data_IF_801152069032
#
_entry.id   IF_801152069032
#
_cell.length_a   1.000
_cell.length_b   1.000
_cell.length_c   1.000
_cell.angle_alpha   90.00
_cell.angle_beta   90.00
_cell.angle_gamma   90.00
#
_symmetry.space_group_name_H-M   'P 1'
#
loop_
_entity.id
_entity.type
_entity.pdbx_description
1 polymer ?
#
# COMPACT_ATOMS: atom_id res chain seq x y z
N UNK A 1 -8.71 6.66 -5.55
CA UNK A 1 -9.58 6.51 -4.59
C UNK A 1 -9.72 5.28 -4.34
N UNK A 2 -10.35 4.71 -4.97
CA UNK A 2 -11.19 3.16 -4.97
C UNK A 2 -9.95 2.35 -4.30
N UNK A 3 -8.22 2.62 -4.83
CA UNK A 3 -7.33 1.42 -4.91
C UNK A 3 -6.90 2.19 -3.36
N UNK A 4 -6.63 3.24 -3.08
CA UNK A 4 -6.80 3.61 -1.50
C UNK A 4 -7.33 3.12 -0.84
N UNK A 5 -8.64 2.95 -0.62
CA UNK A 5 -9.63 2.29 0.30
C UNK A 5 -9.41 0.76 0.49
N UNK A 6 -8.87 0.25 -0.51
CA UNK A 6 -8.82 -1.29 -0.46
C UNK A 6 -7.63 -1.34 0.33
N UNK A 7 -6.40 -0.86 -0.39
CA UNK A 7 -5.29 -0.33 0.75
C UNK A 7 -5.32 -0.46 2.14
N UNK A 8 -6.87 0.46 2.73
CA UNK A 8 -6.65 0.67 4.05
C UNK A 8 -7.88 -0.50 4.72
N UNK A 9 -8.23 -1.05 4.29
CA UNK A 9 -9.41 -2.04 4.24
C UNK A 9 -8.60 -3.08 4.76
N UNK A 10 -7.78 -3.46 3.54
CA UNK A 10 -6.48 -4.55 3.86
C UNK A 10 -5.35 -4.62 5.00
N UNK A 11 -5.01 -2.76 5.30
CA UNK A 11 -4.29 -2.52 6.47
C UNK A 11 -5.45 -2.61 7.71
N UNK A 12 -6.16 -2.40 7.70
CA UNK A 12 -7.56 -2.79 8.90
C UNK A 12 -7.66 -4.66 9.32
N UNK A 13 -7.68 -4.97 8.17
CA UNK A 13 -8.33 -6.45 8.15
C UNK A 13 -7.16 -7.26 8.76
N UNK A 14 -6.04 -6.64 8.16
CA UNK A 14 -4.94 -8.06 9.02
C UNK A 14 -4.86 -8.09 10.13
N UNK A 15 -5.11 -7.05 11.38
CA UNK A 15 -5.12 -6.83 12.40
C UNK A 15 -6.19 -7.54 13.01
N UNK A 16 -7.45 -8.29 12.62
CA UNK A 16 -7.69 -8.94 13.12
C UNK A 16 -7.48 -11.14 12.72
N UNK A 17 -6.35 -10.43 11.75
CA UNK A 17 -5.99 -12.62 11.64
C UNK A 17 -4.30 -12.52 12.38
N UNK A 18 -4.49 -13.60 13.30
CA UNK A 18 -3.29 -13.23 14.70
C UNK A 18 -2.73 -14.08 13.98
N UNK A 19 -2.81 -15.34 13.30
CA UNK A 19 -2.25 -16.57 12.43
C UNK A 19 -1.55 -16.19 10.87
N UNK A 20 -1.59 -14.66 10.49
CA UNK A 20 -1.18 -14.37 9.10
C UNK A 20 0.18 -13.13 9.20
N UNK A 21 0.62 -13.32 8.45
CA UNK A 21 2.34 -12.48 8.24
C UNK A 21 1.95 -11.27 7.68
N UNK A 22 2.51 -10.35 7.74
CA UNK A 22 2.44 -8.92 7.05
C UNK A 22 2.25 -8.97 5.53
N UNK A 23 3.33 -9.93 5.04
CA UNK A 23 3.89 -10.23 3.75
C UNK A 23 2.99 -11.20 2.74
N UNK A 24 1.96 -11.73 3.56
CA UNK A 24 0.73 -12.72 3.08
C UNK A 24 -0.46 -11.03 2.55
N UNK A 25 -0.84 -10.46 3.90
CA UNK A 25 -2.06 -9.33 3.17
C UNK A 25 -1.31 -8.43 1.82
N UNK A 26 0.12 -8.27 2.34
CA UNK A 26 1.00 -7.59 0.78
C UNK A 26 1.07 -7.96 -0.35
N UNK A 27 1.09 -9.20 -0.15
CA UNK A 27 0.96 -10.32 -1.84
C UNK A 27 -0.62 -10.12 -1.93
N UNK A 28 -1.58 -10.24 -1.00
CA UNK A 28 -3.25 -9.99 -1.78
C UNK A 28 -3.42 -8.91 -1.90
N UNK A 29 -2.92 -7.50 -1.94
CA UNK A 29 -3.37 -6.51 -1.88
C UNK A 29 -2.27 -6.05 -3.29
N UNK A 30 -1.06 -6.47 -3.34
CA UNK A 30 -0.28 -7.02 -4.95
C UNK A 30 -1.38 -7.45 -6.12
N UNK A 31 -1.33 -8.61 -5.42
CA UNK A 31 -2.46 -9.35 -6.65
C UNK A 31 -3.47 -8.45 -6.81
N UNK A 32 -4.69 -8.17 -5.85
CA UNK A 32 -5.53 -6.98 -6.51
C UNK A 32 -5.46 -5.45 -7.17
N UNK A 33 -3.97 -5.02 -6.76
CA UNK A 33 -3.33 -4.24 -7.76
C UNK A 33 -2.84 -4.77 -9.12
N UNK A 34 -2.09 -6.15 -8.83
CA UNK A 34 -2.09 -6.50 -10.50
C UNK A 34 -3.35 -6.44 -11.41
N UNK A 35 -4.10 -7.22 -10.96
CA UNK A 35 -5.35 -7.45 -11.56
C UNK A 35 -6.17 -5.96 -12.43
N UNK A 36 -6.49 -4.65 -11.21
CA UNK A 36 -6.41 -3.39 -11.65
C UNK A 36 -6.08 -3.24 -12.83
N UNK A 37 -4.90 -3.32 -13.27
CA UNK A 37 -3.90 -2.94 -14.02
C UNK A 37 -3.80 -3.95 -15.41
N UNK A 38 -3.70 -5.23 -15.04
CA UNK A 38 -3.70 -6.69 -15.88
C UNK A 38 -4.76 -6.26 -17.01
N UNK A 39 -6.08 -5.67 -16.19
CA UNK A 39 -7.05 -5.44 -16.84
C UNK A 39 -7.02 -4.30 -18.30
N UNK A 40 -6.59 -2.99 -18.00
CA UNK A 40 -6.23 -2.01 -18.87
C UNK A 40 -5.34 -2.65 -20.26
N UNK A 41 -4.58 -4.06 -19.80
CA UNK A 41 -4.32 -4.12 -21.15
C UNK A 41 -2.57 -4.59 -21.08
N UNK A 42 -1.57 -3.95 -20.47
CA UNK A 42 -0.40 -4.12 -20.30
C UNK A 42 0.36 -5.07 -18.53
N UNK A 43 0.45 -6.09 -19.51
CA UNK A 43 1.02 -6.92 -18.39
C UNK A 43 2.24 -6.76 -17.85
N UNK A 44 3.18 -6.54 -18.57
CA UNK A 44 4.48 -5.72 -18.06
C UNK A 44 4.01 -4.44 -17.03
N UNK A 45 3.84 -3.44 -17.47
CA UNK A 45 3.20 -2.28 -16.32
C UNK A 45 2.17 -3.10 -15.43
N UNK A 46 1.42 -4.15 -15.11
CA UNK A 46 0.85 -4.69 -14.43
C UNK A 46 1.84 -5.33 -13.36
N UNK A 47 3.00 -6.09 -13.82
CA UNK A 47 3.84 -6.47 -13.17
C UNK A 47 4.33 -5.86 -12.17
N UNK A 48 4.98 -4.60 -12.97
CA UNK A 48 5.84 -4.08 -11.88
C UNK A 48 4.80 -3.01 -11.00
N UNK A 49 3.67 -2.55 -11.28
CA UNK A 49 3.07 -1.45 -10.28
C UNK A 49 2.60 -2.38 -9.48
N UNK A 50 2.09 -3.51 -9.85
CA UNK A 50 2.14 -4.53 -8.38
C UNK A 50 3.29 -5.39 -7.33
N UNK A 51 4.63 -5.28 -8.16
CA UNK A 51 5.62 -5.14 -7.17
C UNK A 51 5.98 -3.82 -6.53
N UNK A 52 6.25 -3.04 -6.71
CA UNK A 52 6.09 -1.48 -6.35
C UNK A 52 5.04 -1.76 -5.27
N UNK A 53 3.62 -1.87 -5.27
CA UNK A 53 2.60 -1.93 -4.57
C UNK A 53 2.92 -2.83 -3.67
N UNK A 54 3.04 -4.07 -3.35
CA UNK A 54 4.13 -5.30 -2.79
C UNK A 54 4.52 -4.66 -2.16
N UNK A 55 5.58 -4.25 -2.61
CA UNK A 55 6.76 -4.29 -1.54
C UNK A 55 6.41 -3.17 -0.51
N UNK A 56 5.65 -1.32 -1.26
CA UNK A 56 5.02 -0.73 -0.38
C UNK A 56 4.02 -0.87 0.75
N UNK A 57 3.16 -1.83 0.50
CA UNK A 57 2.08 -2.73 1.61
C UNK A 57 2.73 -3.52 2.48
N UNK A 58 3.71 -4.06 2.31
CA UNK A 58 4.35 -4.92 3.02
C UNK A 58 4.98 -4.06 4.27
N UNK A 59 5.63 -3.21 3.80
CA UNK A 59 6.48 -2.08 5.02
C UNK A 59 5.51 -1.68 5.37
N UNK A 60 4.62 -1.04 4.70
CA UNK A 60 3.14 -0.12 5.89
C UNK A 60 2.12 -1.54 6.64
N UNK A 61 2.25 -2.37 6.07
CA UNK A 61 1.59 -2.89 7.02
C UNK A 61 2.28 -3.87 8.17
N UNK A 62 3.90 -4.35 7.62
CA UNK A 62 4.43 -4.83 9.14
C UNK A 62 4.42 -3.67 9.93
N UNK A 63 4.85 -2.25 9.26
CA UNK A 63 4.58 -0.99 10.76
C UNK A 63 3.50 -0.98 11.66
N UNK A 64 2.45 -1.03 10.88
CA UNK A 64 0.88 -1.20 11.18
C UNK A 64 1.19 -2.32 12.47
N UNK A 65 1.23 -3.26 12.07
CA UNK A 65 1.46 -4.16 13.14
C UNK A 65 2.31 -4.02 14.37
N UNK A 66 3.20 -3.41 13.57
CA UNK A 66 3.78 -3.24 15.48
C UNK A 66 3.67 -1.91 16.24
N UNK A 67 2.67 -1.20 16.06
CA UNK A 67 1.94 -0.40 16.53
C UNK A 67 0.54 -0.20 17.04
N UNK A 68 0.31 -1.85 17.07
CA UNK A 68 -1.31 -2.24 17.08
C UNK A 68 -1.43 -2.23 18.78
N UNK A 69 -0.64 -1.89 19.44
CA UNK A 69 -0.71 -1.65 21.20
C UNK A 69 -1.09 -0.16 21.16
N UNK A 70 -0.46 0.53 20.32
CA UNK A 70 -0.96 2.37 20.52
C UNK A 70 -1.74 2.79 19.51
N UNK A 71 -2.66 3.17 19.80
CA UNK A 71 -4.22 3.18 18.27
C UNK A 71 -3.48 5.11 18.28
N UNK A 72 -3.46 5.82 19.05
CA UNK A 72 -2.84 6.98 18.24
C UNK A 72 -1.64 6.75 17.52
N UNK A 73 -0.84 6.02 17.62
CA UNK A 73 0.62 6.08 16.45
C UNK A 73 0.24 5.00 15.06
N UNK A 74 -1.01 4.06 15.51
CA UNK A 74 -1.69 3.73 14.84
C UNK A 74 -2.72 4.13 13.76
N UNK A 75 -3.70 5.02 14.05
CA UNK A 75 -3.76 6.14 13.49
C UNK A 75 -3.22 7.09 12.50
N UNK A 76 -1.91 7.47 13.10
CA UNK A 76 -1.08 8.82 12.21
C UNK A 76 -0.59 7.85 11.02
N UNK A 77 -0.06 6.17 11.45
CA UNK A 77 0.48 5.66 10.20
C UNK A 77 -0.70 5.09 9.20
N UNK A 78 -1.63 4.79 10.11
CA UNK A 78 -2.91 4.26 9.01
C UNK A 78 -3.15 5.44 8.29
N UNK A 79 -3.40 6.56 8.62
CA UNK A 79 -4.27 7.51 7.66
C UNK A 79 -2.16 8.08 6.84
N UNK A 80 -1.45 8.47 7.20
CA UNK A 80 -0.15 8.77 7.02
C UNK A 80 0.19 7.72 5.72
N UNK A 81 -0.17 6.78 6.09
CA UNK A 81 0.54 5.50 4.67
C UNK A 81 -0.17 5.84 3.34
N UNK A 82 -1.45 6.08 3.69
CA UNK A 82 -2.15 6.26 2.37
C UNK A 82 -1.95 7.81 1.58
N UNK A 83 -1.46 8.49 2.68
CA UNK A 83 -0.90 10.06 1.77
C UNK A 83 0.38 10.19 1.05
N UNK A 84 1.58 8.95 2.01
CA UNK A 84 2.68 8.65 1.60
C UNK A 84 2.98 8.83 0.40
N UNK A 85 2.48 7.61 -0.71
CA UNK A 85 2.91 7.45 -2.00
C UNK A 85 3.02 8.89 -2.93
N UNK A 86 1.51 9.72 -3.09
CA UNK A 86 1.25 11.15 -3.29
C UNK A 86 2.06 11.98 -3.20
N UNK A 87 2.64 11.97 -1.67
CA UNK A 87 3.42 13.05 -1.93
C UNK A 87 4.53 12.74 -2.19
N UNK A 88 5.43 11.87 -2.42
CA UNK A 88 6.40 11.05 -3.44
C UNK A 88 6.40 11.40 -4.85
N UNK A 89 5.18 10.71 -5.30
CA UNK A 89 4.73 11.34 -6.50
C UNK A 89 4.71 12.92 -7.11
N UNK A 90 4.50 13.83 -6.04
CA UNK A 90 4.05 15.30 -6.20
C UNK A 90 5.89 16.04 -6.15
N UNK A 91 6.43 15.22 -4.91
CA UNK A 91 7.57 15.61 -4.93
C UNK A 91 8.75 15.11 -6.03
N UNK A 92 8.32 13.98 -6.65
CA UNK A 92 9.06 13.66 -8.01
C UNK A 92 8.68 14.28 -9.07
N UNK A 93 7.52 14.84 -9.22
CA UNK A 93 6.98 15.63 -10.37
C UNK A 93 7.29 17.25 -10.09
N UNK A 94 7.36 17.68 -9.21
CA UNK A 94 7.85 18.80 -8.88
C UNK A 94 9.45 19.12 -9.12
N UNK A 95 9.57 18.30 -9.22
CA UNK A 95 11.26 17.96 -8.65
C UNK A 95 12.16 18.32 -10.19
N UNK A 96 11.28 17.01 -11.18
CA UNK A 96 11.36 16.97 -12.65
C UNK A 96 10.99 18.42 -13.40
N UNK A 97 9.63 18.97 -12.83
CA UNK A 97 9.11 20.23 -13.67
C UNK A 97 10.74 21.51 -13.46
N UNK A 98 11.17 21.38 -12.41
CA UNK A 98 12.20 22.59 -12.39
C UNK A 98 13.47 22.17 -13.07
N UNK A 99 13.96 21.23 -13.68
CA UNK A 99 14.55 21.06 -14.68
C UNK A 99 14.09 21.50 -15.73
#
# INVERSE_FOLDING_TARGET
MLHLLILLTFAKLQDSAENSSAWQWALGFAGVTFLFVFFDGDLMAAAITAAFWGLYSWAYFALLRRLVDSLVLWLIVYIGGVILPWLLLAKLLLSASAQ
#
